data_IF_367784129122
#
_entry.id   IF_367784129122
#
_cell.length_a   1.000
_cell.length_b   1.000
_cell.length_c   1.000
_cell.angle_alpha   90.00
_cell.angle_beta   90.00
_cell.angle_gamma   90.00
#
_symmetry.space_group_name_H-M   'P 1'
#
loop_
_entity.id
_entity.type
_entity.pdbx_description
1 polymer ?
#
# COMPACT_ATOMS: atom_id res chain seq x y z
N UNK A 1 26.39 -14.05 -0.11
CA UNK A 1 25.46 -13.93 -0.81
C UNK A 1 24.85 -12.76 -0.19
N UNK A 2 23.95 -11.79 -1.39
CA UNK A 2 23.21 -11.06 -0.92
C UNK A 2 21.89 -11.19 -0.64
N UNK A 3 21.54 -10.67 0.91
CA UNK A 3 20.40 -10.68 1.57
C UNK A 3 19.06 -10.64 0.50
N UNK A 4 17.64 -11.23 0.53
CA UNK A 4 16.73 -11.75 -0.07
C UNK A 4 16.01 -10.54 -0.13
N UNK A 5 15.58 -10.04 -1.19
CA UNK A 5 14.60 -8.53 -1.13
C UNK A 5 13.48 -8.83 0.21
N UNK A 6 12.91 -7.53 0.29
CA UNK A 6 11.64 -7.85 0.98
C UNK A 6 10.24 -7.28 0.02
N UNK A 7 9.52 -8.48 0.17
CA UNK A 7 8.96 -8.37 -1.18
C UNK A 7 7.12 -7.33 -0.06
N UNK A 8 6.68 -6.57 -0.90
CA UNK A 8 5.75 -5.32 -0.27
C UNK A 8 4.74 -5.47 -1.31
N UNK A 9 3.21 -6.44 -1.04
CA UNK A 9 1.97 -6.04 -2.00
C UNK A 9 0.98 -5.08 -1.04
N UNK A 10 0.70 -3.96 -2.30
CA UNK A 10 -0.18 -2.95 -1.73
C UNK A 10 -1.25 -3.10 -2.40
N UNK A 11 -2.17 -3.69 -1.67
CA UNK A 11 -3.86 -3.98 -2.29
C UNK A 11 -4.70 -2.67 -2.44
N UNK A 12 -5.67 -2.35 -3.53
CA UNK A 12 -6.70 -2.11 -3.23
C UNK A 12 -7.36 -1.27 -4.71
N UNK A 13 -8.72 -0.69 -4.70
CA UNK A 13 -8.68 0.61 -5.56
C UNK A 13 -8.49 1.10 -6.12
N UNK A 14 -8.71 1.21 -7.97
CA UNK A 14 -8.69 2.12 -8.43
C UNK A 14 -8.48 3.41 -8.29
N UNK A 15 -7.71 4.72 -7.95
CA UNK A 15 -7.87 5.69 -7.44
C UNK A 15 -8.06 6.20 -5.88
N UNK A 16 -7.53 5.18 -4.86
CA UNK A 16 -7.52 4.92 -3.72
C UNK A 16 -5.90 5.76 -3.05
N UNK A 17 -5.19 6.18 -4.26
CA UNK A 17 -3.73 7.01 -3.62
C UNK A 17 -3.03 6.11 -3.46
N UNK A 18 -2.97 4.96 -3.82
CA UNK A 18 -1.59 4.01 -3.70
C UNK A 18 -0.70 4.57 -4.73
N UNK A 19 -0.61 4.75 -5.73
CA UNK A 19 1.04 5.02 -6.11
C UNK A 19 1.25 6.34 -5.74
N UNK A 20 0.48 7.32 -4.98
CA UNK A 20 1.23 8.72 -4.22
C UNK A 20 1.41 7.78 -3.08
N UNK A 21 1.15 7.04 -2.32
CA UNK A 21 1.99 6.61 -1.02
C UNK A 21 3.19 5.37 -1.19
N UNK A 22 3.07 4.75 -2.37
CA UNK A 22 4.38 4.37 -3.11
C UNK A 22 5.50 5.17 -3.51
N UNK A 23 4.92 5.98 -4.04
CA UNK A 23 6.33 7.14 -4.48
C UNK A 23 6.88 7.91 -3.23
N UNK A 24 5.56 8.25 -2.15
CA UNK A 24 6.41 8.89 -1.19
C UNK A 24 7.10 7.88 0.09
N UNK A 25 6.86 6.98 -0.08
CA UNK A 25 7.34 5.61 0.96
C UNK A 25 8.29 5.47 0.47
N UNK A 26 8.76 5.20 -1.06
CA UNK A 26 9.91 4.79 -1.70
C UNK A 26 11.22 5.91 -1.56
N UNK A 27 10.66 7.46 -1.30
CA UNK A 27 11.44 8.65 -0.68
C UNK A 27 12.23 8.11 0.19
N UNK A 28 11.51 7.89 1.04
CA UNK A 28 11.72 7.80 3.02
C UNK A 28 12.58 6.64 3.05
N UNK A 29 12.09 5.31 2.42
CA UNK A 29 13.21 4.66 1.87
C UNK A 29 14.83 5.09 1.26
N UNK A 30 14.66 5.71 0.51
CA UNK A 30 15.81 5.70 -0.48
C UNK A 30 15.30 5.09 -2.12
N UNK A 31 15.02 5.73 -3.01
CA UNK A 31 14.46 5.57 -4.39
C UNK A 31 15.61 3.79 -5.33
N UNK A 32 16.45 4.48 -4.52
CA UNK A 32 17.77 3.50 -5.31
C UNK A 32 17.82 2.17 -4.73
N UNK A 33 16.84 1.62 -3.80
CA UNK A 33 17.02 0.59 -3.00
C UNK A 33 15.52 -0.10 -3.11
N UNK A 34 14.38 1.03 -3.85
CA UNK A 34 12.88 0.21 -4.03
C UNK A 34 12.97 -0.14 -6.01
N UNK A 35 12.46 -1.54 -5.82
CA UNK A 35 11.86 -1.46 -6.96
C UNK A 35 10.38 -1.40 -7.14
N UNK A 36 9.16 -0.87 -7.71
CA UNK A 36 7.64 -0.47 -7.74
C UNK A 36 7.62 -1.52 -9.20
N UNK A 37 6.54 -2.14 -9.06
CA UNK A 37 5.70 -3.24 -10.12
C UNK A 37 4.13 -2.61 -10.14
N UNK A 38 3.83 -1.98 -10.87
CA UNK A 38 2.17 -1.94 -10.96
C UNK A 38 1.95 -3.38 -11.62
N UNK A 39 0.75 -3.70 -11.36
CA UNK A 39 0.32 -4.84 -11.72
C UNK A 39 -0.83 -4.33 -12.92
N UNK A 40 -1.09 -3.38 -13.29
CA UNK A 40 -1.77 -3.05 -14.19
C UNK A 40 -0.80 -3.64 -15.85
N UNK A 41 0.31 -3.66 -15.30
CA UNK A 41 1.27 -4.04 -16.76
C UNK A 41 0.88 -5.21 -17.38
N UNK A 42 0.49 -6.25 -16.11
CA UNK A 42 0.02 -7.70 -16.26
C UNK A 42 -1.57 -7.78 -16.19
N UNK A 43 -1.63 -7.02 -17.59
CA UNK A 43 -3.36 -7.02 -18.26
C UNK A 43 -2.64 -7.94 -18.84
N UNK A 44 -4.16 -9.00 -19.76
CA UNK A 44 -3.74 -9.94 -20.69
C UNK A 44 -4.32 -9.80 -21.72
N UNK A 45 -5.94 -8.56 -21.42
CA UNK A 45 -6.52 -7.99 -22.59
C UNK A 45 -6.24 -6.47 -22.44
N UNK A 46 -6.39 -5.55 -23.41
CA UNK A 46 -6.28 -4.17 -23.64
C UNK A 46 -7.64 -3.76 -23.38
N UNK A 47 -7.33 -2.88 -23.65
CA UNK A 47 -8.91 -1.67 -23.50
C UNK A 47 -9.51 -1.98 -24.10
N UNK A 48 -9.33 -2.39 -25.41
CA UNK A 48 -10.40 -2.41 -26.55
C UNK A 48 -10.85 -4.15 -26.26
N UNK A 49 -10.46 -5.00 -25.99
CA UNK A 49 -10.42 -6.62 -25.79
C UNK A 49 -10.96 -6.80 -25.31
N UNK A 50 -10.63 -5.85 -23.84
CA UNK A 50 -11.41 -5.83 -22.46
C UNK A 50 -13.23 -5.35 -22.73
N UNK A 51 -13.14 -4.72 -23.45
CA UNK A 51 -15.07 -4.40 -23.84
C UNK A 51 -15.22 -5.28 -25.05
N UNK A 52 -14.64 -5.62 -25.62
CA UNK A 52 -15.39 -7.17 -26.78
C UNK A 52 -15.77 -8.29 -25.91
N UNK A 53 -14.65 -8.53 -24.68
CA UNK A 53 -15.40 -9.89 -24.28
C UNK A 53 -16.34 -9.37 -23.17
N UNK A 54 -16.25 -7.78 -22.32
CA UNK A 54 -17.52 -7.34 -21.55
C UNK A 54 -17.02 -7.56 -20.06
N UNK A 55 -15.29 -7.67 -20.03
CA UNK A 55 -15.07 -8.05 -18.65
C UNK A 55 -14.42 -6.32 -18.40
N UNK A 56 -14.36 -6.01 -16.85
CA UNK A 56 -13.45 -5.09 -16.59
C UNK A 56 -11.95 -5.29 -16.24
N UNK A 57 -10.73 -4.18 -15.95
CA UNK A 57 -9.76 -4.82 -15.05
C UNK A 57 -9.67 -5.74 -14.31
N UNK A 58 -10.83 -5.30 -13.46
CA UNK A 58 -10.84 -5.54 -11.78
C UNK A 58 -11.55 -7.29 -12.01
N UNK A 59 -11.22 -7.99 -12.92
CA UNK A 59 -11.49 -9.30 -13.17
C UNK A 59 -10.50 -10.00 -13.31
N UNK A 60 -10.19 -11.00 -12.55
CA UNK A 60 -8.71 -11.46 -12.88
C UNK A 60 -8.56 -11.92 -13.97
N UNK A 61 -9.72 -12.56 -14.66
CA UNK A 61 -9.24 -13.09 -16.04
C UNK A 61 -9.04 -12.61 -17.04
N UNK A 62 -8.90 -10.64 -16.90
CA UNK A 62 -7.87 -9.69 -17.34
C UNK A 62 -6.43 -9.52 -17.31
N UNK A 63 -6.11 -10.37 -16.27
CA UNK A 63 -4.40 -10.49 -15.39
C UNK A 63 -4.17 -11.30 -15.94
N UNK A 64 -2.58 -11.20 -16.52
CA UNK A 64 -1.96 -12.62 -16.53
C UNK A 64 -0.97 -13.03 -15.17
N UNK A 65 -1.66 -12.81 -14.59
CA UNK A 65 -1.16 -13.34 -12.65
C UNK A 65 -0.51 -14.50 -12.69
N UNK A 66 -0.64 -15.31 -13.78
CA UNK A 66 0.63 -16.55 -13.75
C UNK A 66 2.26 -16.14 -14.37
N UNK A 67 2.04 -14.88 -15.09
CA UNK A 67 3.54 -14.20 -15.51
C UNK A 67 3.80 -13.21 -14.20
N UNK A 68 2.81 -12.85 -12.83
CA UNK A 68 3.28 -12.06 -12.69
C UNK A 68 4.03 -12.88 -11.15
N UNK A 69 3.60 -14.03 -11.09
CA UNK A 69 3.97 -15.04 -10.09
C UNK A 69 5.03 -15.66 -10.16
N UNK A 70 5.52 -15.79 -11.52
CA UNK A 70 6.86 -16.36 -12.25
C UNK A 70 8.08 -14.47 -11.71
N UNK A 71 7.75 -14.06 -12.10
CA UNK A 71 8.62 -12.84 -12.29
C UNK A 71 8.80 -12.06 -10.69
N UNK A 72 7.80 -12.79 -9.64
CA UNK A 72 7.85 -12.56 -8.52
C UNK A 72 8.72 -13.39 -7.39
N UNK A 73 8.64 -14.38 -8.28
CA UNK A 73 9.91 -15.44 -7.14
C UNK A 73 10.80 -15.41 -8.02
N UNK A 74 10.89 -15.25 -9.32
CA UNK A 74 12.59 -14.79 -9.75
C UNK A 74 13.12 -13.54 -9.36
N UNK A 75 12.72 -12.21 -8.96
CA UNK A 75 13.23 -11.06 -8.32
C UNK A 75 13.45 -11.71 -6.71
N UNK A 76 12.92 -12.32 -5.93
CA UNK A 76 12.99 -12.96 -4.88
C UNK A 76 14.33 -13.61 -5.09
N UNK A 77 14.53 -14.39 -5.73
CA UNK A 77 15.73 -15.15 -6.20
C UNK A 77 17.36 -14.25 -6.42
N UNK A 78 17.05 -12.87 -6.80
CA UNK A 78 17.82 -11.93 -7.30
C UNK A 78 18.03 -12.17 -8.90
N UNK A 79 17.01 -12.32 -9.42
CA UNK A 79 17.47 -12.33 -10.82
C UNK A 79 16.33 -11.20 -11.50
N UNK A 80 16.92 -10.79 -12.57
CA UNK A 80 16.24 -9.67 -13.40
C UNK A 80 14.80 -10.39 -14.30
N UNK A 81 14.14 -9.69 -14.54
CA UNK A 81 12.68 -10.14 -15.19
C UNK A 81 12.50 -9.19 -16.34
N UNK A 82 12.19 -9.40 -17.00
CA UNK A 82 11.34 -8.66 -18.43
C UNK A 82 9.79 -8.18 -18.38
N UNK A 83 9.58 -7.65 -17.38
CA UNK A 83 8.33 -6.84 -17.50
C UNK A 83 7.53 -6.47 -18.17
N UNK A 84 6.43 -6.86 -18.32
CA UNK A 84 5.45 -5.92 -19.37
C UNK A 84 5.26 -4.54 -19.46
N UNK A 85 4.43 -3.76 -20.48
CA UNK A 85 4.16 -2.62 -19.74
C UNK A 85 2.66 -2.22 -19.78
N UNK A 86 2.16 -1.40 -19.65
CA UNK A 86 0.87 -1.17 -20.29
C UNK A 86 0.43 0.44 -20.13
N UNK A 87 0.40 1.06 -21.17
CA UNK A 87 0.14 1.91 -21.79
C UNK A 87 -1.35 2.38 -21.42
N UNK A 88 -1.41 3.66 -20.42
CA UNK A 88 -3.02 3.98 -19.76
C UNK A 88 -3.60 4.99 -20.73
N UNK A 89 -2.56 5.81 -21.40
CA UNK A 89 -3.07 6.71 -22.70
C UNK A 89 -3.58 6.27 -23.64
N UNK A 90 -2.65 5.08 -24.60
CA UNK A 90 -3.63 4.51 -25.34
C UNK A 90 -4.51 3.15 -25.06
N UNK A 91 -4.17 2.89 -23.86
CA UNK A 91 -4.86 1.81 -23.24
C UNK A 91 -4.74 0.34 -23.97
N UNK A 92 -3.17 0.46 -24.31
CA UNK A 92 -2.23 -0.92 -25.32
C UNK A 92 -1.30 -1.15 -24.62
N UNK A 93 -0.89 -2.41 -25.15
CA UNK A 93 0.90 -2.86 -24.65
C UNK A 93 1.86 -2.01 -24.85
N UNK A 94 2.80 -1.79 -24.05
CA UNK A 94 3.92 -1.19 -24.69
C UNK A 94 4.83 -2.26 -25.01
N UNK A 95 6.24 -1.90 -24.81
CA UNK A 95 7.67 -2.19 -25.11
C UNK A 95 7.99 -2.55 -23.89
N UNK A 96 8.46 -3.97 -23.37
CA UNK A 96 8.98 -4.82 -21.94
C UNK A 96 10.19 -3.85 -21.46
N UNK A 97 10.09 -3.76 -20.05
CA UNK A 97 11.31 -2.83 -19.57
C UNK A 97 11.71 -4.32 -18.40
N UNK A 98 13.15 -4.13 -18.51
CA UNK A 98 13.79 -4.33 -17.11
C UNK A 98 13.62 -4.03 -15.88
N UNK A 99 13.83 -4.72 -15.27
CA UNK A 99 13.18 -4.78 -13.98
C UNK A 99 14.00 -5.51 -13.07
N UNK A 100 15.50 -4.98 -12.24
CA UNK A 100 16.15 -5.69 -11.14
C UNK A 100 15.76 -5.60 -10.29
N UNK A 101 16.15 -6.76 -9.36
CA UNK A 101 16.09 -7.19 -7.29
C UNK A 101 16.11 -5.77 -6.94
N UNK A 102 15.71 -5.09 -6.27
CA UNK A 102 15.85 -3.99 -4.95
C UNK A 102 15.73 -5.06 -3.76
N UNK A 103 16.61 -4.21 -2.97
CA UNK A 103 16.22 -4.37 -1.40
C UNK A 103 14.62 -4.57 -1.03
N UNK A 104 13.80 -3.55 -1.27
CA UNK A 104 12.75 -3.61 -1.14
C UNK A 104 11.85 -3.97 -2.35
N UNK A 105 11.09 -4.59 -2.95
CA UNK A 105 10.07 -4.95 -4.39
C UNK A 105 8.56 -4.48 -3.88
N UNK A 106 8.11 -3.37 -4.53
CA UNK A 106 6.83 -2.94 -4.30
C UNK A 106 5.63 -3.51 -5.22
N UNK A 107 5.27 -4.23 -4.97
CA UNK A 107 4.02 -4.74 -5.65
C UNK A 107 2.53 -4.47 -6.15
N UNK A 108 1.74 -3.20 -6.25
CA UNK A 108 0.77 -2.21 -6.11
C UNK A 108 0.15 -2.57 -7.40
N UNK A 109 -1.07 -2.45 -6.95
CA UNK A 109 -2.68 -2.67 -7.93
C UNK A 109 -3.77 -3.57 -7.20
N UNK A 110 -4.67 -3.89 -8.41
CA UNK A 110 -5.75 -4.87 -8.00
C UNK A 110 -5.75 -5.41 -7.61
N UNK A 111 -4.86 -6.40 -7.76
CA UNK A 111 -4.51 -7.66 -7.47
C UNK A 111 -3.17 -8.53 -6.99
N UNK A 112 -2.74 -8.03 -6.19
CA UNK A 112 -1.37 -7.94 -5.46
C UNK A 112 -1.59 -9.51 -4.77
N UNK A 113 -2.40 -10.13 -4.32
CA UNK A 113 -2.83 -10.97 -3.03
C UNK A 113 -4.38 -11.57 -3.59
N UNK A 114 -4.74 -11.61 -4.55
CA UNK A 114 -5.90 -12.00 -4.97
C UNK A 114 -6.06 -13.62 -4.86
N UNK A 115 -5.03 -14.03 -4.60
CA UNK A 115 -5.14 -15.61 -4.05
C UNK A 115 -3.99 -15.86 -3.12
N UNK A 116 -4.59 -16.86 -2.67
CA UNK A 116 -3.49 -17.56 -1.41
C UNK A 116 -2.06 -17.82 -1.78
N UNK A 117 -1.91 -18.04 -2.84
CA UNK A 117 -0.42 -18.50 -3.28
C UNK A 117 0.28 -17.09 -3.22
N UNK A 118 -0.33 -16.22 -3.76
CA UNK A 118 0.63 -15.21 -3.93
C UNK A 118 0.28 -14.48 -2.61
N UNK A 119 -0.63 -14.36 -2.10
CA UNK A 119 -0.58 -13.78 -0.34
C UNK A 119 0.42 -14.46 0.43
N UNK A 120 0.37 -15.41 -0.23
CA UNK A 120 2.08 -16.22 0.43
C UNK A 120 3.44 -16.19 0.08
N UNK A 121 3.41 -14.99 -0.80
CA UNK A 121 4.82 -14.61 -1.13
C UNK A 121 5.12 -13.46 -0.89
N UNK A 122 4.31 -13.15 -0.33
CA UNK A 122 4.61 -11.43 0.63
C UNK A 122 5.42 -11.49 1.84
N UNK A 123 6.12 -10.62 1.72
CA UNK A 123 6.77 -10.57 3.77
C UNK A 123 6.37 -9.55 4.08
N UNK A 124 5.15 -8.40 3.96
CA UNK A 124 4.36 -7.91 4.21
C UNK A 124 3.37 -7.42 3.21
N UNK A 125 1.76 -7.24 3.70
CA UNK A 125 0.46 -6.68 3.28
C UNK A 125 0.01 -5.92 3.42
N UNK A 126 -0.22 -4.60 2.72
CA UNK A 126 -0.91 -3.33 2.85
C UNK A 126 -2.25 -3.82 1.89
N UNK A 127 -3.27 -3.77 2.81
CA UNK A 127 -4.74 -3.08 1.65
C UNK A 127 -5.05 -1.79 2.30
N UNK A 128 -5.16 -0.96 1.23
CA UNK A 128 -4.82 0.37 0.98
C UNK A 128 -6.45 0.98 0.29
N UNK A 129 -7.01 1.68 1.03
CA UNK A 129 -8.48 1.86 0.86
C UNK A 129 -8.47 3.65 1.44
N UNK A 130 -9.29 4.24 1.21
CA UNK A 130 -9.80 5.53 0.92
C UNK A 130 -11.69 5.92 1.65
N UNK A 131 -12.11 6.46 2.58
CA UNK A 131 -13.52 6.27 2.50
C UNK A 131 -14.12 6.88 1.72
N UNK A 132 -15.57 6.70 1.47
CA UNK A 132 -16.18 6.31 0.26
C UNK A 132 -16.73 7.80 0.26
N UNK A 133 -16.49 8.85 1.04
CA UNK A 133 -16.68 10.12 0.88
C UNK A 133 -15.47 10.53 0.17
N UNK A 134 -14.72 10.53 0.73
CA UNK A 134 -13.37 11.00 -0.63
C UNK A 134 -12.91 10.69 -1.68
N UNK A 135 -13.61 9.11 -1.79
CA UNK A 135 -13.50 8.15 -3.03
C UNK A 135 -14.49 9.17 -4.34
N UNK A 136 -15.60 9.48 -3.59
CA UNK A 136 -17.05 10.15 -4.58
C UNK A 136 -16.27 11.29 -4.81
N UNK A 137 -15.27 11.84 -3.43
CA UNK A 137 -15.05 13.26 -3.90
C UNK A 137 -13.90 13.64 -4.75
N UNK A 138 -12.90 12.95 -4.77
CA UNK A 138 -11.78 12.89 -5.43
C UNK A 138 -12.45 12.76 -7.10
N UNK A 139 -13.31 11.42 -7.68
CA UNK A 139 -13.46 11.38 -8.54
C UNK A 139 -14.87 11.93 -9.59
N UNK A 140 -15.64 12.80 -8.50
CA UNK A 140 -16.16 13.97 -9.17
C UNK A 140 -15.33 15.01 -9.38
N UNK A 141 -14.29 15.44 -8.87
CA UNK A 141 -13.17 16.82 -9.14
C UNK A 141 -12.74 16.16 -9.78
N UNK A 142 -11.71 14.95 -10.52
CA UNK A 142 -11.32 14.70 -11.20
C UNK A 142 -12.16 14.72 -12.56
N UNK A 143 -12.89 13.40 -12.55
CA UNK A 143 -13.65 13.52 -14.11
C UNK A 143 -14.53 14.95 -14.26
N UNK A 144 -14.99 15.56 -13.61
CA UNK A 144 -15.76 17.12 -13.97
C UNK A 144 -14.58 18.06 -14.51
N UNK A 145 -13.39 18.12 -13.78
CA UNK A 145 -12.73 18.99 -14.28
C UNK A 145 -11.77 18.79 -15.47
N UNK A 146 -11.29 17.44 -15.58
CA UNK A 146 -10.68 16.88 -16.91
C UNK A 146 -11.80 16.54 -18.20
N UNK A 147 -13.01 16.19 -17.86
CA UNK A 147 -13.83 15.51 -19.03
C UNK A 147 -15.32 15.60 -19.24
N UNK A 148 -15.56 16.84 -18.55
CA UNK A 148 -17.12 17.15 -18.52
C UNK A 148 -18.25 16.03 -18.46
N UNK A 149 -18.09 15.21 -17.11
CA UNK A 149 -18.74 13.92 -17.04
C UNK A 149 -19.61 15.18 -15.47
N UNK A 150 -21.24 14.73 -15.70
CA UNK A 150 -22.37 14.70 -14.40
C UNK A 150 -21.84 13.88 -13.24
N UNK A 151 -22.50 13.86 -12.24
CA UNK A 151 -22.08 13.44 -11.09
C UNK A 151 -22.81 12.05 -11.15
N UNK A 152 -23.85 12.20 -11.62
CA UNK A 152 -24.79 10.89 -12.33
C UNK A 152 -24.07 10.01 -12.82
N UNK A 153 -23.81 10.58 -13.92
CA UNK A 153 -22.37 9.26 -15.10
C UNK A 153 -21.88 9.21 -14.09
N UNK A 154 -20.80 9.60 -12.83
CA UNK A 154 -19.71 9.35 -12.24
C UNK A 154 -20.08 7.98 -11.04
N UNK A 155 -21.08 8.61 -10.71
CA UNK A 155 -21.90 7.33 -9.75
C UNK A 155 -22.33 6.25 -10.34
N UNK A 156 -23.14 6.42 -11.86
CA UNK A 156 -23.55 5.17 -12.44
C UNK A 156 -22.12 4.47 -12.54
N UNK A 157 -20.84 4.71 -12.97
CA UNK A 157 -19.96 4.08 -13.13
C UNK A 157 -19.21 3.17 -12.38
N UNK A 158 -19.42 4.03 -10.98
CA UNK A 158 -19.57 3.66 -10.08
C UNK A 158 -19.91 2.34 -9.29
N UNK A 159 -21.09 2.55 -9.72
CA UNK A 159 -22.27 0.97 -9.23
C UNK A 159 -22.15 -0.16 -10.66
N UNK A 160 -21.73 0.55 -11.98
CA UNK A 160 -21.22 -0.66 -12.20
C UNK A 160 -19.87 -1.63 -12.10
N UNK A 161 -18.83 -1.03 -11.41
CA UNK A 161 -17.20 -2.02 -10.99
C UNK A 161 -17.57 -2.33 -9.58
N UNK A 162 -18.88 -1.59 -8.84
CA UNK A 162 -18.44 -2.18 -7.47
C UNK A 162 -18.67 -3.57 -7.02
N UNK A 163 -19.84 -4.68 -8.21
CA UNK A 163 -19.61 -6.28 -8.07
C UNK A 163 -18.45 -6.37 -8.53
N UNK A 164 -17.49 -5.66 -9.29
CA UNK A 164 -16.34 -6.21 -9.59
C UNK A 164 -14.87 -6.25 -8.47
N UNK A 165 -15.78 -5.25 -7.74
CA UNK A 165 -14.49 -4.77 -6.80
C UNK A 165 -15.15 -5.56 -5.43
N UNK A 166 -16.00 -5.76 -5.29
CA UNK A 166 -16.70 -6.91 -3.89
C UNK A 166 -16.15 -8.06 -4.27
N UNK A 167 -16.09 -8.53 -5.34
CA UNK A 167 -15.67 -9.80 -5.66
C UNK A 167 -14.14 -10.56 -5.82
N UNK A 168 -13.29 -8.85 -6.23
CA UNK A 168 -12.23 -9.72 -6.87
C UNK A 168 -10.84 -8.46 -5.90
N UNK A 169 -11.18 -7.56 -5.36
CA UNK A 169 -10.33 -6.30 -5.27
C UNK A 169 -10.55 -6.63 -3.39
N UNK A 170 -11.88 -6.35 -2.87
CA UNK A 170 -11.71 -5.95 -1.94
C UNK A 170 -11.58 -7.32 -0.69
N UNK A 171 -11.82 -8.45 -1.35
CA UNK A 171 -11.61 -10.11 -0.44
C UNK A 171 -10.18 -10.37 -0.02
N UNK A 172 -9.18 -9.16 -0.67
CA UNK A 172 -7.87 -9.39 -0.25
C UNK A 172 -7.80 -8.94 1.06
N UNK A 173 -8.59 -7.82 1.31
CA UNK A 173 -8.05 -7.24 2.86
C UNK A 173 -7.79 -7.96 4.26
N UNK A 174 -8.58 -9.93 3.79
CA UNK A 174 -8.27 -10.80 4.91
C UNK A 174 -6.79 -11.09 4.92
N UNK A 175 -6.19 -11.16 4.11
CA UNK A 175 -4.99 -11.22 3.63
C UNK A 175 -3.73 -10.39 4.10
N UNK A 176 -4.58 -9.11 3.96
CA UNK A 176 -3.39 -7.75 4.69
C UNK A 176 -3.18 -8.20 6.17
N UNK A 177 -1.98 -8.16 6.56
CA UNK A 177 -1.33 -7.61 7.58
C UNK A 177 -1.75 -5.65 7.96
N UNK A 178 -1.59 -5.18 7.54
CA UNK A 178 -2.06 -3.68 7.61
C UNK A 178 -3.51 -3.38 6.69
N UNK A 179 -4.38 -2.86 7.41
CA UNK A 179 -5.29 -2.16 6.66
C UNK A 179 -5.22 -0.94 6.93
N UNK A 180 -5.00 0.43 5.68
CA UNK A 180 -5.09 1.16 5.55
C UNK A 180 -6.33 2.37 5.47
N UNK A 181 -6.78 2.96 6.26
CA UNK A 181 -7.96 3.63 5.74
C UNK A 181 -7.70 5.08 5.86
N UNK A 182 -7.48 6.15 4.04
CA UNK A 182 -7.49 7.71 4.57
C UNK A 182 -9.10 7.78 5.24
N UNK A 183 -9.14 9.10 5.81
CA UNK A 183 -10.47 9.22 6.52
C UNK A 183 -10.57 10.65 6.53
N UNK A 184 -11.92 11.35 5.86
CA UNK A 184 -12.39 12.31 5.68
C UNK A 184 -11.85 13.52 7.03
N UNK A 185 -11.35 14.54 6.70
CA UNK A 185 -11.06 15.47 7.69
C UNK A 185 -12.14 15.61 8.88
N UNK A 186 -11.38 15.53 10.19
CA UNK A 186 -12.27 15.72 11.14
C UNK A 186 -12.17 17.48 11.58
N UNK A 187 -13.24 17.66 12.48
CA UNK A 187 -13.18 18.64 13.03
C UNK A 187 -12.83 20.09 12.07
N UNK A 188 -12.05 21.02 12.03
CA UNK A 188 -11.62 21.71 11.23
C UNK A 188 -11.53 22.17 9.90
N UNK A 189 -11.39 20.41 9.32
CA UNK A 189 -11.92 20.52 7.94
C UNK A 189 -10.35 20.35 7.16
N UNK A 190 -9.31 20.79 7.98
CA UNK A 190 -7.94 20.99 7.14
C UNK A 190 -7.51 20.07 6.30
N UNK A 191 -7.12 18.62 7.46
CA UNK A 191 -6.61 18.00 6.87
C UNK A 191 -7.25 16.19 7.23
N UNK A 192 -6.54 15.61 5.88
CA UNK A 192 -6.52 14.06 5.53
C UNK A 192 -6.41 12.84 6.87
N UNK A 193 -6.84 12.44 7.53
CA UNK A 193 -6.65 11.63 9.01
C UNK A 193 -6.67 10.14 8.25
N UNK A 194 -6.17 9.36 8.86
CA UNK A 194 -5.44 8.01 8.72
C UNK A 194 -5.92 7.15 10.05
N UNK A 195 -6.29 5.83 9.16
CA UNK A 195 -6.58 4.80 10.31
C UNK A 195 -5.79 3.30 9.69
N UNK A 196 -4.97 2.69 10.54
CA UNK A 196 -4.37 1.71 10.39
C UNK A 196 -5.34 0.50 11.16
N UNK A 197 -5.34 -0.33 10.46
CA UNK A 197 -6.00 -1.75 11.66
C UNK A 197 -5.26 -3.09 11.35
N UNK A 198 -4.52 -3.76 12.14
CA UNK A 198 -3.34 -4.62 12.40
C UNK A 198 -3.78 -6.25 12.59
N UNK A 199 -3.39 -6.75 12.58
CA UNK A 199 -4.07 -8.37 12.90
C UNK A 199 -2.85 -8.61 13.86
N UNK A 200 -1.70 -8.17 13.90
CA UNK A 200 -0.65 -8.49 14.88
C UNK A 200 -0.18 -6.83 14.87
N UNK A 201 -0.24 -6.53 16.51
CA UNK A 201 0.79 -4.66 16.53
C UNK A 201 2.32 -4.87 16.66
N UNK A 202 2.46 -5.00 15.20
CA UNK A 202 3.76 -4.53 14.67
C UNK A 202 4.06 -3.13 14.79
N UNK A 203 2.84 -2.34 14.40
CA UNK A 203 2.88 -0.85 14.24
C UNK A 203 1.74 -0.20 15.58
N UNK A 204 1.18 -0.64 16.73
CA UNK A 204 0.30 -0.44 17.03
C UNK A 204 1.04 0.29 18.56
N UNK A 205 0.57 1.62 18.71
CA UNK A 205 0.81 2.08 19.76
C UNK A 205 0.18 2.06 21.37
N UNK A 206 -0.50 0.87 21.19
CA UNK A 206 -0.93 0.13 22.39
C UNK A 206 0.24 -0.70 23.61
N UNK A 207 1.46 -0.43 22.92
CA UNK A 207 2.42 -0.53 23.77
C UNK A 207 2.98 0.73 24.50
N UNK A 208 2.18 1.09 25.84
CA UNK A 208 3.23 2.08 26.69
C UNK A 208 3.88 3.30 26.37
N UNK A 209 3.84 4.17 25.20
CA UNK A 209 5.27 5.30 25.34
C UNK A 209 4.54 6.26 24.64
N UNK A 210 3.13 6.57 24.29
CA UNK A 210 2.63 7.18 23.69
C UNK A 210 1.28 8.01 24.71
N UNK A 211 1.13 8.17 25.67
CA UNK A 211 0.40 8.31 26.86
C UNK A 211 -0.48 9.97 26.54
N UNK A 212 0.99 10.58 26.26
CA UNK A 212 0.48 12.04 25.91
C UNK A 212 -0.34 12.81 24.76
N UNK A 213 0.13 11.52 23.57
CA UNK A 213 -0.45 11.92 22.35
C UNK A 213 -2.30 11.47 22.50
N UNK A 214 -2.08 10.39 22.96
CA UNK A 214 -3.59 9.74 23.25
C UNK A 214 -4.36 10.81 24.00
N UNK A 215 -3.77 11.59 25.16
CA UNK A 215 -4.69 12.35 26.22
C UNK A 215 -4.83 13.87 25.61
N UNK A 216 -4.03 13.99 24.98
CA UNK A 216 -4.13 15.44 23.28
C UNK A 216 -5.30 14.96 22.70
N UNK A 217 -5.93 13.49 21.83
CA UNK A 217 -6.64 13.05 21.09
C UNK A 217 -6.39 13.46 19.96
N UNK A 218 -5.17 13.32 19.59
CA UNK A 218 -4.74 13.32 18.53
C UNK A 218 -4.35 12.25 17.76
N UNK A 219 -4.06 11.03 18.65
CA UNK A 219 -3.75 9.39 18.24
C UNK A 219 -5.28 9.17 19.22
N UNK A 220 -6.13 8.18 18.29
CA UNK A 220 -6.60 7.36 19.12
C UNK A 220 -6.66 5.90 18.53
N UNK A 221 -6.71 4.62 19.83
CA UNK A 221 -6.11 3.65 19.44
C UNK A 221 -7.24 2.46 20.09
N UNK A 222 -7.70 1.44 19.57
CA UNK A 222 -8.98 0.81 20.14
C UNK A 222 -8.31 -0.46 19.79
N UNK A 223 -9.58 -1.40 20.21
CA UNK A 223 -9.58 -2.97 19.15
C UNK A 223 -10.95 -3.03 18.75
N UNK A 224 -11.34 -3.44 17.59
CA UNK A 224 -12.45 -3.15 17.16
C UNK A 224 -12.19 -4.67 16.17
N UNK A 225 -13.60 -5.02 16.29
CA UNK A 225 -14.25 -6.59 15.33
C UNK A 225 -13.91 -6.14 13.78
N UNK A 226 -13.24 -6.30 12.86
CA UNK A 226 -13.41 -6.29 11.39
C UNK A 226 -13.15 -7.45 10.73
N UNK A 227 -14.60 -7.90 10.16
CA UNK A 227 -14.94 -8.77 9.06
C UNK A 227 -14.90 -9.92 9.88
N UNK A 228 -14.78 -10.24 11.08
CA UNK A 228 -15.05 -11.72 12.08
C UNK A 228 -13.57 -11.55 12.68
N UNK A 229 -12.51 -10.82 12.30
CA UNK A 229 -11.60 -10.86 13.29
C UNK A 229 -11.20 -9.54 14.03
N UNK A 230 -10.74 -10.00 15.47
CA UNK A 230 -10.36 -8.39 16.46
C UNK A 230 -9.14 -8.41 15.63
N UNK A 231 -9.01 -6.64 15.36
CA UNK A 231 -8.32 -6.11 14.68
C UNK A 231 -7.82 -5.02 15.84
N UNK A 232 -6.53 -4.25 15.91
CA UNK A 232 -5.90 -3.32 16.56
C UNK A 232 -5.91 -2.52 15.73
N UNK A 233 -7.25 -1.19 16.03
CA UNK A 233 -7.17 0.21 15.53
C UNK A 233 -6.43 1.27 16.02
N UNK A 234 -5.81 1.79 14.99
CA UNK A 234 -5.50 3.31 15.17
C UNK A 234 -5.55 4.36 14.42
N UNK A 235 -5.88 5.43 15.13
CA UNK A 235 -6.17 6.53 14.18
C UNK A 235 -5.70 7.28 14.17
N UNK A 236 -5.15 8.37 13.16
CA UNK A 236 -4.38 9.53 13.38
C UNK A 236 -5.31 10.83 12.50
N UNK A 237 -5.87 11.81 13.22
CA UNK A 237 -6.59 12.55 12.77
C UNK A 237 -6.12 13.86 12.88
N UNK A 238 -4.88 14.29 13.38
CA UNK A 238 -4.76 15.54 13.82
C UNK A 238 -3.19 15.84 13.42
N UNK A 239 -2.88 16.70 12.86
CA UNK A 239 -1.30 17.01 12.90
C UNK A 239 -0.59 16.79 13.94
N UNK A 240 0.64 16.40 14.00
CA UNK A 240 1.92 16.00 15.17
C UNK A 240 2.97 17.03 15.41
N UNK A 241 3.64 17.44 15.86
CA UNK A 241 4.77 18.59 15.60
C UNK A 241 5.96 17.22 15.49
N UNK A 242 7.05 18.21 14.97
CA UNK A 242 8.34 16.88 15.01
C UNK A 242 8.89 16.44 15.94
N UNK A 243 8.97 17.16 17.23
CA UNK A 243 8.68 16.34 18.56
C UNK A 243 7.72 14.94 19.28
N UNK A 244 6.63 14.97 18.84
CA UNK A 244 5.45 14.01 18.78
C UNK A 244 5.89 13.02 18.09
N UNK A 245 6.47 13.22 16.76
CA UNK A 245 6.75 12.67 15.83
C UNK A 245 8.42 11.53 16.17
N UNK A 246 9.04 12.25 16.71
CA UNK A 246 10.47 11.79 17.47
C UNK A 246 10.22 10.74 18.70
N UNK A 247 9.27 10.96 19.16
CA UNK A 247 8.56 10.23 20.77
C UNK A 247 7.88 8.76 19.87
N UNK A 248 7.11 9.25 18.98
CA UNK A 248 7.12 7.90 18.07
C UNK A 248 7.76 6.98 17.69
N UNK A 249 8.64 7.97 16.89
CA UNK A 249 9.99 6.99 16.35
C UNK A 249 9.92 6.07 16.94
N UNK A 250 10.64 6.40 18.43
CA UNK A 250 11.05 5.60 19.86
C UNK A 250 10.87 4.64 19.86
N UNK A 251 9.43 4.73 20.06
CA UNK A 251 8.38 3.72 20.49
C UNK A 251 7.88 2.30 19.16
N UNK A 252 8.36 3.11 17.75
CA UNK A 252 8.47 2.01 16.56
C UNK A 252 9.58 1.63 15.91
N UNK A 253 10.57 2.62 16.72
CA UNK A 253 11.72 2.31 15.39
C UNK A 253 11.59 2.89 14.21
N UNK A 254 11.50 4.19 14.55
CA UNK A 254 11.41 4.91 13.00
C UNK A 254 12.69 5.41 13.04
N UNK A 255 13.79 5.19 12.23
CA UNK A 255 15.07 5.63 12.09
C UNK A 255 15.05 6.83 12.13
N UNK A 256 16.66 7.26 12.34
CA UNK A 256 16.50 9.10 12.08
C UNK A 256 16.81 9.52 10.51
N UNK A 257 17.41 8.63 10.00
CA UNK A 257 17.36 8.55 8.33
C UNK A 257 15.86 8.62 7.90
N UNK A 258 14.87 8.06 8.28
CA UNK A 258 12.95 8.58 7.78
C UNK A 258 12.85 9.70 8.12
N UNK A 259 13.21 10.05 9.86
CA UNK A 259 12.51 10.98 10.57
C UNK A 259 13.20 12.50 9.52
N UNK A 260 14.33 12.59 9.39
CA UNK A 260 15.30 13.50 8.70
C UNK A 260 14.99 14.09 7.34
N UNK A 261 13.87 12.93 6.83
CA UNK A 261 13.10 13.47 5.22
C UNK A 261 11.73 13.58 5.74
N UNK A 262 11.29 13.65 6.60
CA UNK A 262 9.96 13.98 7.35
C UNK A 262 9.80 15.61 7.58
N UNK A 263 9.45 16.47 6.27
CA UNK A 263 9.86 17.71 6.22
C UNK A 263 8.81 18.70 6.61
N UNK A 264 8.66 19.77 7.12
CA UNK A 264 7.52 20.78 8.12
C UNK A 264 7.56 21.27 8.86
N UNK A 265 6.81 21.80 9.59
CA UNK A 265 6.70 22.80 10.98
C UNK A 265 5.70 21.72 11.55
N UNK A 266 4.48 21.44 10.85
CA UNK A 266 3.63 20.45 11.36
C UNK A 266 4.07 19.19 10.45
N UNK A 267 3.48 17.28 10.99
CA UNK A 267 3.37 16.58 10.35
C UNK A 267 2.34 16.25 10.23
N UNK A 268 1.62 15.99 9.21
CA UNK A 268 0.62 15.64 9.11
C UNK A 268 -0.25 14.10 9.01
N UNK A 269 -1.48 13.52 9.29
CA UNK A 269 -1.32 12.01 9.52
C UNK A 269 -0.87 11.24 7.80
N UNK A 270 -0.92 11.67 7.02
CA UNK A 270 -0.18 10.74 5.55
C UNK A 270 1.27 10.60 6.26
N UNK A 271 2.17 11.71 6.46
CA UNK A 271 3.40 11.93 6.72
C UNK A 271 4.02 10.42 8.13
N UNK A 272 2.83 10.84 8.68
CA UNK A 272 3.23 9.62 9.93
C UNK A 272 2.65 8.25 9.96
N UNK A 273 1.42 8.07 9.10
CA UNK A 273 1.56 6.62 8.15
C UNK A 273 2.74 6.14 7.39
N UNK A 274 3.59 7.13 6.42
CA UNK A 274 4.19 6.74 6.04
C UNK A 274 5.61 6.71 6.34
N UNK A 275 6.01 7.10 7.83
CA UNK A 275 7.09 7.01 8.83
C UNK A 275 6.99 5.19 9.40
N UNK A 276 5.94 5.22 9.80
CA UNK A 276 5.33 4.30 10.31
C UNK A 276 5.83 2.83 9.21
N UNK A 277 5.31 2.90 8.33
CA UNK A 277 5.30 2.06 7.00
C UNK A 277 6.65 1.89 6.50
N UNK A 278 7.97 2.82 6.68
CA UNK A 278 8.75 2.86 6.24
C UNK A 278 9.53 1.97 7.72
N UNK A 279 9.21 2.15 8.42
CA UNK A 279 10.27 2.08 9.44
C UNK A 279 9.96 0.23 9.91
N UNK A 280 8.63 -0.19 9.29
CA UNK A 280 8.21 -1.52 9.51
C UNK A 280 9.16 -2.36 8.74
N UNK A 281 9.73 -1.46 7.35
CA UNK A 281 9.87 -2.67 6.24
C UNK A 281 11.59 -2.73 6.62
N UNK A 282 12.08 -1.55 7.19
CA UNK A 282 13.32 -1.59 8.13
C UNK A 282 13.46 -2.62 8.80
N UNK A 283 12.61 -2.81 9.67
CA UNK A 283 12.48 -3.95 10.40
C UNK A 283 12.70 -5.58 9.64
N UNK A 284 11.53 -5.52 9.04
CA UNK A 284 11.30 -7.10 8.02
C UNK A 284 12.48 -7.14 7.66
N UNK A 285 13.37 -6.05 7.05
CA UNK A 285 14.75 -6.46 6.58
C UNK A 285 15.68 -6.61 7.46
N UNK A 286 15.66 -6.09 8.74
CA UNK A 286 16.78 -6.13 9.55
C UNK A 286 16.70 -7.86 10.18
N UNK A 287 15.55 -8.17 9.75
CA UNK A 287 15.27 -9.47 10.83
C UNK A 287 15.67 -10.42 9.31
N UNK A 288 15.72 -10.19 8.32
CA UNK A 288 15.94 -11.02 7.14
C UNK A 288 17.06 -11.15 7.45
N UNK A 289 18.31 -9.83 7.53
CA UNK A 289 19.53 -9.96 7.68
C UNK A 289 20.47 -10.86 8.79
N UNK A 290 19.66 -10.76 9.75
CA UNK A 290 20.19 -11.03 10.98
C UNK A 290 19.82 -12.88 10.84
N UNK A 291 18.39 -13.45 10.50
CA UNK A 291 18.28 -14.84 9.49
C UNK A 291 19.40 -15.66 8.95
N UNK A 292 19.34 -14.69 8.06
CA UNK A 292 21.04 -15.07 6.66
C UNK A 292 22.18 -15.02 7.50
N UNK A 293 22.02 -14.74 8.65
CA UNK A 293 23.56 -14.82 9.46
C UNK A 293 24.00 -15.95 10.42
N UNK A 294 22.68 -16.13 10.98
CA UNK A 294 22.09 -17.09 11.87
C UNK A 294 22.96 -18.81 11.58
N UNK A 295 22.62 -18.74 10.18
CA UNK A 295 22.53 -20.40 9.04
C UNK A 295 24.32 -19.91 8.91
N UNK A 296 25.09 -19.46 9.11
CA UNK A 296 26.25 -19.47 8.96
C UNK A 296 26.89 -19.59 10.12
N UNK A 297 26.88 -19.01 11.45
CA UNK A 297 27.63 -19.51 12.62
C UNK A 297 27.09 -21.18 13.04
N UNK A 298 26.44 -21.40 12.73
CA UNK A 298 26.42 -23.24 12.98
C UNK A 298 26.59 -24.39 11.81
N UNK A 299 27.62 -23.52 11.40
CA UNK A 299 28.32 -24.32 9.95
C UNK A 299 29.65 -24.30 9.59
N UNK A 300 30.16 -23.48 10.60
CA UNK A 300 31.92 -22.90 10.67
C UNK A 300 32.83 -23.82 11.22
#
# INVERSE_FOLDING_TARGET
MRTKPVLVGVAGDSGAGKSTLIRELSQLLGPEKVAVIGLDDYHSLNRQERKAVGITPLNPRANNLGLFIEHLYRLRQGEKVLKPVYDHDTGDFGDPEWVEPRPFIICEGLHPFCFGVLAEMYDYRVYYDTHPELKVAWKVQRDAADRGYTVEQVRREIKLRQWDIRSFVEPQWWYADTVVTLLPPAGDGSVIGVELKETCPGLNPAGMQAVKLREAGKIRSCREWYGGREMWVTAITMPLTQEELRELGAAFGITEAVLRRVKGEEVIPFQVLLSLLAARLEQIRKQKESYGRERYAVGG
#
